data_IF_601772315821
#
_entry.id   IF_601772315821
#
_cell.length_a   1.000
_cell.length_b   1.000
_cell.length_c   1.000
_cell.angle_alpha   90.00
_cell.angle_beta   90.00
_cell.angle_gamma   90.00
#
_symmetry.space_group_name_H-M   'P 1'
#
loop_
_entity.id
_entity.type
_entity.pdbx_description
1 polymer ?
#
# COMPACT_ATOMS: atom_id res chain seq x y z
N UNK A 1 -12.32 2.53 7.68
CA UNK A 1 -11.07 3.31 8.73
C UNK A 1 -9.82 3.02 8.00
N UNK A 2 -9.35 4.71 8.60
CA UNK A 2 -7.99 4.81 7.90
C UNK A 2 -7.11 4.91 9.01
N UNK A 3 -6.26 4.34 8.67
CA UNK A 3 -4.72 4.42 9.69
C UNK A 3 -3.23 5.01 8.85
N UNK A 4 -2.20 5.44 9.70
CA UNK A 4 -1.29 5.52 9.03
C UNK A 4 -0.14 5.12 10.02
N UNK A 5 0.90 4.51 9.63
CA UNK A 5 2.13 3.54 10.53
C UNK A 5 3.50 4.52 9.62
N UNK A 6 4.04 4.64 10.73
CA UNK A 6 5.10 5.38 10.80
C UNK A 6 6.33 4.58 11.22
N UNK A 7 7.48 4.59 10.10
CA UNK A 7 8.61 3.80 11.03
C UNK A 7 10.12 4.80 11.41
N UNK A 8 10.41 4.45 12.52
CA UNK A 8 10.40 5.97 13.25
C UNK A 8 11.98 5.02 13.62
N UNK A 9 13.65 5.58 13.66
CA UNK A 9 14.57 5.86 14.05
C UNK A 9 14.93 6.93 15.16
N UNK A 10 14.52 6.53 16.47
CA UNK A 10 14.18 7.50 17.32
C UNK A 10 13.56 8.54 17.51
N UNK A 11 13.80 9.56 17.63
CA UNK A 11 12.77 10.59 16.95
C UNK A 11 12.87 11.33 15.32
N UNK A 12 13.60 10.47 14.38
CA UNK A 12 13.41 10.97 13.55
C UNK A 12 12.49 9.79 12.56
N UNK A 13 11.60 10.35 11.80
CA UNK A 13 10.47 9.89 11.00
C UNK A 13 11.55 9.16 9.62
N UNK A 14 11.43 7.90 9.43
CA UNK A 14 11.91 7.42 8.12
C UNK A 14 11.20 7.26 6.69
N UNK A 15 10.05 6.56 7.56
CA UNK A 15 8.95 6.44 6.06
C UNK A 15 7.62 6.40 6.84
N UNK A 16 6.83 6.13 5.65
CA UNK A 16 5.27 5.82 6.05
C UNK A 16 4.46 4.98 5.26
N UNK A 17 3.34 4.65 5.96
CA UNK A 17 2.25 4.11 5.02
C UNK A 17 0.83 4.55 5.64
N UNK A 18 -0.05 4.47 4.89
CA UNK A 18 -1.18 4.57 5.23
C UNK A 18 -2.35 3.15 4.33
N UNK A 19 -3.13 3.11 5.11
CA UNK A 19 -4.47 1.97 5.38
C UNK A 19 -5.59 1.88 5.82
N UNK A 20 -6.28 1.82 4.33
CA UNK A 20 -7.79 2.04 4.29
C UNK A 20 -8.61 1.08 4.59
N UNK A 21 -9.16 0.54 5.66
CA UNK A 21 -9.45 -1.24 5.59
C UNK A 21 -11.31 -0.82 5.08
N UNK A 22 -11.52 -1.68 4.62
CA UNK A 22 -13.33 -2.15 3.98
C UNK A 22 -13.25 -3.61 4.40
N UNK A 23 -14.30 -3.81 5.28
CA UNK A 23 -14.49 -5.43 5.73
C UNK A 23 -13.52 -6.10 5.62
N UNK A 24 -13.10 -7.40 4.71
CA UNK A 24 -12.13 -7.95 5.17
C UNK A 24 -10.81 -7.60 3.90
N UNK A 25 -11.08 -6.75 2.89
CA UNK A 25 -9.55 -6.18 2.40
C UNK A 25 -9.44 -4.37 2.65
N UNK A 26 -8.27 -4.15 2.69
CA UNK A 26 -7.68 -2.88 2.48
C UNK A 26 -6.99 -2.55 1.45
N UNK A 27 -6.74 -0.95 1.05
CA UNK A 27 -6.34 -0.09 0.33
C UNK A 27 -4.39 0.36 1.28
N UNK A 28 -3.74 0.06 0.11
CA UNK A 28 -2.38 0.66 0.92
C UNK A 28 -2.09 1.68 0.41
N UNK A 29 -1.59 2.59 0.62
CA UNK A 29 -1.40 4.00 0.24
C UNK A 29 -0.47 4.91 0.63
N UNK A 30 -0.09 5.97 0.60
CA UNK A 30 1.12 6.69 0.84
C UNK A 30 2.28 6.31 1.38
N UNK A 31 2.71 4.88 0.80
CA UNK A 31 3.56 5.00 1.36
C UNK A 31 5.39 5.28 0.63
N UNK A 32 6.08 5.60 1.49
CA UNK A 32 7.11 6.74 1.31
C UNK A 32 8.28 6.54 2.39
N UNK A 33 9.16 6.61 1.94
CA UNK A 33 10.81 6.55 2.76
C UNK A 33 11.30 7.72 2.21
N UNK A 34 12.32 8.85 3.03
CA UNK A 34 12.55 9.71 3.18
C UNK A 34 14.05 9.69 2.13
N UNK A 35 14.58 10.43 1.24
CA UNK A 35 15.48 9.82 0.36
C UNK A 35 16.47 10.02 0.56
N UNK A 36 17.08 10.32 2.09
CA UNK A 36 18.37 9.57 2.64
C UNK A 36 18.32 8.21 3.02
N UNK A 37 17.25 7.48 3.29
CA UNK A 37 17.46 6.28 3.65
C UNK A 37 16.69 5.25 2.11
N UNK A 38 16.77 6.05 1.18
CA UNK A 38 16.00 5.25 0.35
C UNK A 38 16.93 3.97 0.04
N UNK A 39 16.67 2.51 -0.46
CA UNK A 39 17.60 1.84 -0.90
C UNK A 39 18.35 0.85 0.12
N UNK A 40 17.83 1.34 1.46
CA UNK A 40 18.45 0.67 2.78
C UNK A 40 17.47 -0.62 3.33
N UNK A 41 16.52 -0.97 2.18
CA UNK A 41 15.32 -1.87 2.43
C UNK A 41 14.27 -1.65 3.43
N UNK A 42 14.16 -0.45 3.64
CA UNK A 42 13.26 0.19 4.37
C UNK A 42 11.86 0.28 4.11
N UNK A 43 11.79 0.62 2.77
CA UNK A 43 9.87 -0.10 1.76
C UNK A 43 9.36 -1.50 2.22
N UNK A 44 10.52 -2.31 2.02
CA UNK A 44 10.06 -3.82 2.48
C UNK A 44 9.66 -3.97 3.70
N UNK A 45 10.46 -3.70 4.75
CA UNK A 45 10.37 -3.40 6.52
C UNK A 45 8.86 -2.86 6.58
N UNK A 46 8.30 -1.68 5.94
CA UNK A 46 7.08 -0.97 6.22
C UNK A 46 6.50 -1.83 5.80
N UNK A 47 6.84 -2.21 4.52
CA UNK A 47 5.26 -2.92 3.94
C UNK A 47 5.21 -4.04 4.44
N UNK A 48 5.90 -5.13 5.28
CA UNK A 48 5.65 -6.47 5.80
C UNK A 48 5.08 -6.32 7.09
N UNK A 49 5.49 -5.20 7.84
CA UNK A 49 4.84 -4.19 8.95
C UNK A 49 3.03 -4.17 8.76
N UNK A 50 3.00 -3.01 7.96
CA UNK A 50 1.99 -2.73 7.35
C UNK A 50 0.88 -4.26 7.23
N UNK A 51 1.28 -5.32 6.49
CA UNK A 51 0.97 -6.76 6.07
C UNK A 51 0.27 -7.46 7.12
N UNK A 52 1.61 -7.32 8.07
CA UNK A 52 1.65 -8.12 9.68
C UNK A 52 -0.27 -7.78 10.28
N UNK A 53 0.12 -6.18 10.22
CA UNK A 53 -0.96 -5.77 10.72
C UNK A 53 -2.58 -6.10 10.42
N UNK A 54 -2.73 -5.74 8.73
CA UNK A 54 -3.70 -6.16 8.28
C UNK A 54 -4.25 -7.96 8.65
N UNK A 55 -3.30 -8.43 8.23
CA UNK A 55 -3.55 -9.87 8.87
C UNK A 55 -4.42 -9.80 9.95
N UNK A 56 -3.39 -9.40 10.93
CA UNK A 56 -3.88 -9.75 12.45
C UNK A 56 -5.28 -8.98 12.46
N UNK A 57 -5.52 -7.94 11.73
CA UNK A 57 -6.71 -7.23 11.73
C UNK A 57 -8.09 -8.29 11.09
N UNK A 58 -7.69 -9.21 10.63
CA UNK A 58 -8.61 -10.24 9.87
C UNK A 58 -8.75 -9.65 8.19
N UNK A 59 -7.99 -8.77 7.41
CA UNK A 59 -7.60 -8.50 6.65
C UNK A 59 -6.96 -10.06 5.63
N UNK A 60 -7.84 -10.05 4.55
CA UNK A 60 -7.16 -11.26 3.49
C UNK A 60 -6.68 -10.87 2.36
N UNK A 61 -7.12 -9.38 2.03
CA UNK A 61 -6.83 -8.62 0.28
C UNK A 61 -5.89 -7.59 0.66
N UNK A 62 -4.99 -7.75 -0.07
CA UNK A 62 -4.17 -5.83 0.02
C UNK A 62 -4.45 -5.59 -1.59
N UNK A 63 -4.74 -4.03 -1.24
CA UNK A 63 -4.91 -3.77 -3.07
C UNK A 63 -4.02 -2.02 -2.90
N UNK A 64 -3.58 -1.87 -4.11
CA UNK A 64 -2.89 -0.21 -4.14
C UNK A 64 -2.76 0.32 -5.36
N UNK A 65 -2.52 1.63 -5.41
CA UNK A 65 -2.55 2.17 -6.88
C UNK A 65 -0.66 2.83 -6.87
N UNK A 66 -0.37 2.35 -7.90
CA UNK A 66 1.32 2.82 -8.20
C UNK A 66 1.10 3.31 -9.38
N UNK A 67 2.46 4.65 -9.62
CA UNK A 67 2.44 5.31 -11.01
C UNK A 67 4.19 5.08 -11.74
N UNK A 68 4.68 4.86 -10.28
CA UNK A 68 6.06 4.57 -10.54
C UNK A 68 6.61 3.37 -9.59
N UNK A 69 6.30 2.96 -8.77
CA UNK A 69 6.69 1.63 -7.70
C UNK A 69 6.08 0.16 -8.17
N UNK A 70 5.52 -0.11 -9.49
CA UNK A 70 5.31 -1.44 -10.10
C UNK A 70 6.23 -2.43 -9.77
N UNK A 71 7.49 -2.52 -9.48
CA UNK A 71 8.67 -3.48 -9.85
C UNK A 71 8.69 -3.49 -8.12
N UNK A 72 9.16 -2.18 -7.59
CA UNK A 72 8.77 -2.86 -5.76
C UNK A 72 7.62 -4.02 -5.64
N UNK A 73 6.49 -3.60 -5.65
CA UNK A 73 5.40 -4.09 -5.57
C UNK A 73 5.27 -5.43 -5.98
N UNK A 74 6.24 -5.55 -7.06
CA UNK A 74 5.90 -6.68 -7.85
C UNK A 74 7.09 -7.93 -7.01
N UNK A 75 7.86 -7.04 -6.14
CA UNK A 75 8.91 -8.27 -5.53
C UNK A 75 8.18 -8.49 -4.38
N UNK A 76 7.40 -7.44 -3.44
CA UNK A 76 6.47 -7.69 -2.66
C UNK A 76 5.60 -9.06 -2.46
N UNK A 77 5.69 -9.58 -3.83
CA UNK A 77 4.41 -10.88 -4.50
C UNK A 77 2.59 -9.88 -4.79
N UNK A 78 2.97 -8.39 -5.10
CA UNK A 78 1.67 -8.52 -5.78
C UNK A 78 1.45 -8.48 -7.20
N UNK A 79 0.32 -8.32 -7.45
CA UNK A 79 0.28 -8.15 -9.17
C UNK A 79 -0.64 -7.42 -9.33
N UNK A 80 -0.19 -7.31 -10.62
CA UNK A 80 -1.19 -6.24 -11.48
C UNK A 80 -2.42 -7.06 -12.00
N UNK A 81 -3.66 -6.25 -11.56
CA UNK A 81 -4.62 -6.93 -11.71
C UNK A 81 -5.63 -5.26 -12.58
N UNK A 82 -6.64 -5.61 -13.28
CA UNK A 82 -7.56 -4.43 -13.75
C UNK A 82 -8.20 -3.42 -12.94
N UNK A 83 -8.44 -2.76 -12.99
CA UNK A 83 -9.12 -1.53 -12.05
C UNK A 83 -10.44 -2.07 -11.95
N UNK A 84 -11.76 -2.74 -12.76
CA UNK A 84 -12.68 -2.91 -12.07
C UNK A 84 -12.79 -4.73 -11.49
N UNK A 85 -11.33 -5.27 -11.49
CA UNK A 85 -11.58 -6.39 -10.72
C UNK A 85 -11.55 -5.40 -8.96
N UNK A 86 -10.94 -5.03 -8.63
CA UNK A 86 -11.03 -4.33 -7.53
C UNK A 86 -12.17 -4.02 -6.73
N UNK A 87 -12.60 -3.88 -5.33
CA UNK A 87 -13.72 -4.09 -5.18
C UNK A 87 -13.87 -2.39 -4.83
N UNK A 88 -15.49 -2.67 -4.99
CA UNK A 88 -16.42 -1.24 -5.51
C UNK A 88 -15.91 -0.41 -4.21
N UNK A 89 -15.83 -0.70 -2.86
CA UNK A 89 -15.40 0.14 -2.19
C UNK A 89 -14.20 0.89 -2.08
N UNK A 90 -12.95 -0.03 -3.06
CA UNK A 90 -11.78 0.32 -2.82
C UNK A 90 -11.80 1.64 -4.45
N UNK A 91 -13.13 0.84 -5.10
CA UNK A 91 -12.58 1.96 -6.65
C UNK A 91 -13.54 3.45 -6.22
N UNK A 92 -13.71 3.65 -4.99
CA UNK A 92 -14.69 4.68 -4.86
C UNK A 92 -14.06 5.40 -4.05
N UNK A 93 -12.59 5.42 -3.52
CA UNK A 93 -11.99 5.95 -2.45
C UNK A 93 -11.16 7.22 -3.48
N UNK A 94 -10.90 7.70 -2.55
CA UNK A 94 -10.50 9.09 -2.67
C UNK A 94 -9.06 8.82 -3.69
N UNK A 95 -7.99 8.38 -3.74
CA UNK A 95 -7.10 8.00 -4.39
C UNK A 95 -7.27 7.03 -5.41
N UNK A 96 -8.26 6.49 -5.70
CA UNK A 96 -9.07 5.98 -6.81
C UNK A 96 -9.18 7.03 -8.04
N UNK A 97 -10.09 7.89 -7.62
CA UNK A 97 -10.79 8.59 -8.23
C UNK A 97 -10.20 9.77 -8.79
N UNK A 98 -8.96 10.22 -7.85
CA UNK A 98 -8.15 11.05 -8.00
C UNK A 98 -6.45 10.88 -9.09
N UNK A 99 -6.48 9.68 -9.21
CA UNK A 99 -5.61 9.25 -9.98
C UNK A 99 -5.98 8.46 -11.62
N UNK A 100 -5.39 9.11 -12.72
CA UNK A 100 -5.36 8.61 -13.68
C UNK A 100 -5.51 7.17 -14.15
N UNK A 101 -6.18 6.42 -14.58
CA UNK A 101 -6.05 5.12 -15.30
C UNK A 101 -5.09 4.64 -16.18
N UNK A 102 -4.87 5.97 -16.98
CA UNK A 102 -3.70 5.53 -18.08
C UNK A 102 -2.21 5.95 -17.11
N UNK A 103 -2.33 6.49 -16.30
CA UNK A 103 -0.56 6.63 -15.65
C UNK A 103 -0.94 5.38 -14.11
N UNK A 104 -1.61 5.17 -13.55
CA UNK A 104 -1.63 3.97 -12.55
C UNK A 104 -1.57 2.87 -12.60
N UNK A 105 -1.62 2.15 -12.43
CA UNK A 105 -1.67 0.25 -11.91
C UNK A 105 -2.18 -0.20 -10.81
N UNK A 106 -3.25 -0.83 -10.54
CA UNK A 106 -3.57 -1.24 -9.66
C UNK A 106 -2.93 -2.59 -9.44
N UNK A 107 -2.77 -2.98 -8.02
CA UNK A 107 -2.40 -4.22 -7.83
C UNK A 107 -2.32 -4.91 -6.57
N UNK A 108 -2.80 -6.16 -6.55
CA UNK A 108 -3.05 -6.73 -5.43
C UNK A 108 -2.52 -7.68 -4.91
N UNK A 109 -2.74 -8.56 -3.59
CA UNK A 109 -1.90 -9.00 -2.81
C UNK A 109 -3.19 -9.86 -2.43
N UNK A 110 -3.02 -11.46 -2.19
CA UNK A 110 -3.64 -12.02 -1.29
C UNK A 110 -2.48 -12.14 -0.01
N UNK A 111 -3.07 -12.05 1.14
CA UNK A 111 -2.58 -12.14 2.76
C UNK A 111 -3.27 -13.25 3.45
#
# INVERSE_FOLDING_TARGET
>A
DKLMYLLMNGEKIIGTAGLEIFDDCALLRSVSVINEEQGKGYGSIINEEIENYAKESGINCMYLLTTTAKDFFDKQGYCVIKREESPVSVQQTAEFISLCPSSAVVMKKKI
#
